data_IF_041819318305
#
_entry.id   IF_041819318305
#
_cell.length_a   1.000
_cell.length_b   1.000
_cell.length_c   1.000
_cell.angle_alpha   90.00
_cell.angle_beta   90.00
_cell.angle_gamma   90.00
#
_symmetry.space_group_name_H-M   'P 1'
#
loop_
_entity.id
_entity.type
_entity.pdbx_description
1 polymer ?
#
# COMPACT_ATOMS: atom_id res chain seq x y z
N UNK A 1 20.13 -24.95 -79.99
CA UNK A 1 18.84 -24.19 -79.98
C UNK A 1 18.39 -24.54 -78.89
N UNK A 2 18.12 -23.64 -78.04
CA UNK A 2 17.45 -23.62 -76.36
C UNK A 2 16.36 -24.17 -75.89
N UNK A 3 15.81 -24.25 -74.65
CA UNK A 3 14.55 -24.14 -73.91
C UNK A 3 13.85 -25.65 -74.15
N UNK A 4 13.12 -25.78 -72.94
CA UNK A 4 12.74 -25.43 -71.47
C UNK A 4 11.96 -26.34 -70.91
N UNK A 5 11.75 -26.57 -69.71
CA UNK A 5 11.02 -27.09 -68.88
C UNK A 5 9.64 -27.57 -68.90
N UNK A 6 9.32 -28.57 -68.34
CA UNK A 6 8.15 -28.94 -67.03
C UNK A 6 7.11 -28.80 -67.55
N UNK A 7 5.83 -29.88 -67.28
CA UNK A 7 5.10 -29.29 -66.38
C UNK A 7 3.89 -30.76 -66.73
N UNK A 8 3.66 -31.35 -65.64
CA UNK A 8 2.97 -32.00 -64.68
C UNK A 8 1.46 -32.19 -65.01
N UNK A 9 1.21 -33.26 -63.85
CA UNK A 9 -0.56 -33.01 -63.69
C UNK A 9 -0.25 -34.25 -62.41
N UNK A 10 -0.11 -33.70 -60.69
CA UNK A 10 -0.49 -34.53 -60.07
C UNK A 10 -1.70 -34.24 -59.08
N UNK A 11 -2.53 -34.54 -58.74
CA UNK A 11 -3.79 -33.54 -58.40
C UNK A 11 -4.07 -34.01 -57.15
N UNK A 12 -3.81 -33.16 -56.40
CA UNK A 12 -3.89 -33.55 -54.93
C UNK A 12 -5.51 -32.55 -54.11
N UNK A 13 -6.02 -33.26 -53.13
CA UNK A 13 -7.31 -33.62 -52.77
C UNK A 13 -7.09 -32.07 -51.68
N UNK A 14 -7.91 -31.14 -51.89
CA UNK A 14 -8.08 -30.19 -51.24
C UNK A 14 -9.30 -30.10 -50.25
N UNK A 15 -8.68 -30.55 -48.74
CA UNK A 15 -9.65 -30.09 -48.05
C UNK A 15 -10.70 -29.25 -47.69
N UNK A 16 -12.10 -29.49 -47.55
CA UNK A 16 -13.56 -28.27 -47.15
C UNK A 16 -13.28 -28.52 -45.63
N UNK A 17 -12.68 -27.28 -45.33
CA UNK A 17 -12.43 -27.11 -43.72
C UNK A 17 -13.90 -27.54 -42.79
N UNK A 18 -13.62 -27.74 -41.84
CA UNK A 18 -15.11 -28.25 -40.54
C UNK A 18 -15.60 -27.02 -39.98
N UNK A 19 -16.80 -26.87 -39.97
CA UNK A 19 -17.61 -25.72 -38.92
C UNK A 19 -18.87 -25.77 -38.51
N UNK A 20 -18.04 -25.92 -37.19
CA UNK A 20 -18.85 -26.27 -35.84
C UNK A 20 -20.24 -25.03 -35.66
N UNK A 21 -21.42 -25.75 -35.44
CA UNK A 21 -22.82 -25.10 -35.13
C UNK A 21 -22.78 -24.47 -33.87
N UNK A 22 -21.91 -25.18 -32.55
CA UNK A 22 -22.41 -24.98 -31.20
C UNK A 22 -21.68 -24.16 -30.97
N UNK A 23 -22.01 -23.08 -29.96
CA UNK A 23 -20.69 -22.31 -29.50
C UNK A 23 -19.75 -22.97 -28.88
N UNK A 24 -19.62 -24.30 -27.91
CA UNK A 24 -18.60 -25.04 -26.96
C UNK A 24 -17.87 -25.59 -28.23
N UNK A 25 -18.17 -25.91 -29.37
CA UNK A 25 -17.22 -26.44 -30.14
C UNK A 25 -16.87 -25.58 -31.29
N UNK A 26 -17.46 -24.22 -31.60
CA UNK A 26 -16.70 -23.31 -32.00
C UNK A 26 -15.32 -22.71 -31.29
N UNK A 27 -15.13 -21.88 -29.49
CA UNK A 27 -14.32 -22.32 -28.85
C UNK A 27 -13.59 -23.53 -28.38
N UNK A 28 -13.73 -24.57 -28.92
CA UNK A 28 -12.99 -25.78 -28.89
C UNK A 28 -11.47 -25.56 -30.23
N UNK A 29 -12.48 -25.53 -31.51
CA UNK A 29 -11.65 -25.25 -32.74
C UNK A 29 -10.64 -23.99 -32.70
N UNK A 30 -11.12 -22.98 -31.83
CA UNK A 30 -10.47 -21.73 -32.24
C UNK A 30 -8.76 -22.32 -30.64
N UNK A 31 -9.09 -23.25 -30.02
CA UNK A 31 -8.01 -23.44 -29.14
C UNK A 31 -7.17 -24.37 -30.14
N UNK A 32 -7.71 -25.01 -30.77
CA UNK A 32 -6.32 -26.86 -30.44
C UNK A 32 -6.54 -26.47 -32.57
N UNK A 33 -7.37 -26.03 -33.28
CA UNK A 33 -7.26 -26.43 -34.88
C UNK A 33 -6.75 -25.29 -35.38
N UNK A 34 -7.23 -23.63 -35.24
CA UNK A 34 -6.56 -22.49 -35.31
C UNK A 34 -5.01 -22.49 -35.20
N UNK A 35 -5.02 -22.64 -33.67
CA UNK A 35 -3.34 -22.32 -32.74
C UNK A 35 -2.53 -23.49 -33.73
N UNK A 36 -3.05 -24.45 -33.98
CA UNK A 36 -1.71 -25.52 -34.57
C UNK A 36 -1.37 -25.28 -36.12
N UNK A 37 -2.33 -24.34 -36.89
CA UNK A 37 -1.53 -23.68 -37.84
C UNK A 37 -0.34 -22.34 -38.06
N UNK A 38 -0.20 -22.14 -36.44
CA UNK A 38 0.27 -20.91 -36.23
C UNK A 38 2.02 -21.31 -35.88
N UNK A 39 2.35 -22.29 -36.04
CA UNK A 39 3.42 -22.75 -35.63
C UNK A 39 4.89 -23.14 -36.43
N UNK A 40 4.84 -22.11 -36.94
CA UNK A 40 6.16 -22.16 -37.84
C UNK A 40 6.48 -20.72 -38.03
N UNK A 41 7.16 -20.04 -36.82
CA UNK A 41 8.01 -19.21 -37.24
C UNK A 41 8.61 -18.98 -35.42
N UNK A 42 9.72 -19.85 -35.05
CA UNK A 42 10.91 -19.46 -33.87
C UNK A 42 11.20 -18.26 -33.43
N UNK A 43 10.70 -17.20 -32.84
CA UNK A 43 11.58 -15.83 -32.35
C UNK A 43 10.55 -15.54 -30.96
N UNK A 44 12.06 -15.53 -30.15
CA UNK A 44 11.76 -15.34 -28.32
C UNK A 44 11.36 -14.13 -28.40
N UNK A 45 10.60 -13.31 -27.55
CA UNK A 45 10.37 -12.72 -26.77
C UNK A 45 8.99 -12.27 -25.90
N UNK A 46 8.92 -12.28 -24.70
CA UNK A 46 8.41 -11.54 -23.65
C UNK A 46 6.99 -12.08 -23.38
N UNK A 47 7.05 -13.00 -22.27
CA UNK A 47 5.67 -13.41 -21.19
C UNK A 47 5.53 -11.94 -20.34
N UNK A 48 4.32 -11.30 -21.90
CA UNK A 48 3.48 -10.50 -21.20
C UNK A 48 2.05 -12.03 -20.63
N UNK A 49 2.12 -11.68 -19.69
CA UNK A 49 0.58 -12.39 -18.84
C UNK A 49 -0.35 -11.16 -18.84
N UNK A 50 -1.03 -11.03 -19.76
CA UNK A 50 -2.36 -10.60 -19.81
C UNK A 50 -3.67 -11.33 -19.57
N UNK A 51 -3.48 -10.85 -17.88
CA UNK A 51 -4.40 -11.67 -17.20
C UNK A 51 -5.35 -10.76 -16.80
N UNK A 52 -6.73 -10.69 -17.12
CA UNK A 52 -7.61 -9.78 -16.59
C UNK A 52 -8.09 -10.03 -15.67
N UNK A 53 -7.03 -9.32 -14.88
CA UNK A 53 -7.51 -8.83 -13.42
C UNK A 53 -7.41 -7.04 -13.97
N UNK A 54 -9.19 -6.40 -13.64
CA UNK A 54 -8.81 -4.93 -13.68
C UNK A 54 -7.78 -4.42 -12.22
N UNK A 55 -6.59 -4.46 -12.26
CA UNK A 55 -5.67 -4.30 -10.97
C UNK A 55 -5.73 -2.43 -11.00
N UNK A 56 -6.60 -1.95 -10.36
CA UNK A 56 -6.49 -0.33 -10.19
C UNK A 56 -4.93 -0.17 -10.45
N UNK A 57 -4.14 -0.24 -11.36
CA UNK A 57 -2.58 0.74 -11.09
C UNK A 57 -2.77 1.63 -10.18
N UNK A 58 -2.61 1.12 -8.93
CA UNK A 58 -2.28 2.83 -7.82
C UNK A 58 -1.00 3.01 -8.00
N UNK A 59 -1.34 4.41 -8.47
CA UNK A 59 0.11 4.78 -8.87
C UNK A 59 1.44 4.75 -7.46
N UNK A 60 2.46 4.73 -7.88
CA UNK A 60 3.81 4.43 -7.45
C UNK A 60 3.80 5.87 -5.94
N UNK A 61 3.11 6.72 -6.22
CA UNK A 61 2.80 7.85 -5.29
C UNK A 61 1.94 7.48 -4.25
N UNK A 62 0.72 6.95 -4.66
CA UNK A 62 0.23 6.47 -3.67
C UNK A 62 0.41 5.12 -2.72
N UNK A 63 1.42 4.56 -3.33
CA UNK A 63 2.01 3.25 -2.96
C UNK A 63 2.81 3.53 -1.58
N UNK A 64 3.78 4.89 -2.02
CA UNK A 64 4.64 5.44 -0.78
C UNK A 64 4.16 6.49 0.15
N UNK A 65 2.54 7.24 -0.22
CA UNK A 65 1.96 8.08 0.68
C UNK A 65 1.71 6.66 1.72
N UNK A 66 0.76 6.05 1.04
CA UNK A 66 0.16 4.44 2.22
C UNK A 66 1.37 3.94 2.90
N UNK A 67 2.11 3.72 2.25
CA UNK A 67 3.84 2.99 3.34
C UNK A 67 4.20 4.42 4.45
N UNK A 68 3.93 5.31 3.86
CA UNK A 68 4.13 5.96 5.17
C UNK A 68 3.35 6.21 5.68
N UNK A 69 1.94 6.53 5.61
CA UNK A 69 0.68 6.66 6.77
C UNK A 69 1.04 5.37 7.54
N UNK A 70 1.03 4.12 7.32
CA UNK A 70 1.54 3.47 7.80
C UNK A 70 2.30 3.22 8.70
N UNK A 71 3.44 3.43 8.70
CA UNK A 71 4.81 3.49 9.47
C UNK A 71 4.20 4.83 10.54
N UNK A 72 4.05 5.81 9.90
CA UNK A 72 3.06 7.00 11.29
C UNK A 72 2.27 5.64 12.24
N UNK A 73 1.11 5.34 11.79
CA UNK A 73 0.44 4.41 12.38
C UNK A 73 1.12 3.78 13.64
N UNK A 74 2.35 2.78 12.94
CA UNK A 74 2.88 1.58 13.81
C UNK A 74 4.11 3.02 14.87
N UNK A 75 3.89 3.69 14.44
CA UNK A 75 5.15 4.28 15.36
C UNK A 75 4.11 5.21 16.59
N UNK A 76 2.80 5.46 16.30
CA UNK A 76 1.73 6.10 17.32
C UNK A 76 1.58 4.77 18.80
N UNK A 77 1.35 3.92 17.47
CA UNK A 77 0.69 2.60 18.30
C UNK A 77 1.81 1.94 19.19
N UNK A 78 2.72 2.14 18.90
CA UNK A 78 4.46 1.12 19.53
C UNK A 78 4.42 2.79 20.79
N UNK A 79 4.61 3.67 20.11
CA UNK A 79 4.26 4.71 20.93
C UNK A 79 4.09 4.73 22.04
N UNK A 80 2.59 4.81 21.83
CA UNK A 80 2.00 4.77 23.25
C UNK A 80 1.91 3.84 24.27
N UNK A 81 2.43 2.11 23.66
CA UNK A 81 2.22 0.81 24.18
C UNK A 81 3.87 1.40 25.45
N UNK A 82 5.02 1.14 24.69
CA UNK A 82 5.85 1.90 25.16
C UNK A 82 5.78 2.93 26.43
N UNK A 83 5.36 4.28 25.87
CA UNK A 83 4.73 5.12 26.93
C UNK A 83 4.24 4.63 28.43
N UNK A 84 2.94 3.73 28.39
CA UNK A 84 2.21 2.88 29.31
C UNK A 84 3.39 1.46 30.08
N UNK A 85 4.51 1.21 29.08
CA UNK A 85 5.36 0.09 29.78
C UNK A 85 6.03 1.21 30.89
N UNK A 86 6.67 2.17 30.44
CA UNK A 86 7.43 2.91 31.02
C UNK A 86 6.74 3.79 32.26
N UNK A 87 5.65 4.05 32.20
CA UNK A 87 5.04 4.33 33.29
C UNK A 87 4.59 3.34 34.27
N UNK A 88 4.69 1.62 34.29
CA UNK A 88 3.76 1.19 35.11
C UNK A 88 5.45 0.37 35.86
N UNK A 89 6.84 0.51 34.75
CA UNK A 89 8.25 -0.33 35.13
C UNK A 89 9.11 0.94 35.83
N UNK A 90 8.68 2.07 35.56
CA UNK A 90 9.35 3.11 36.64
C UNK A 90 9.41 4.00 37.11
N UNK A 91 9.95 4.27 38.12
CA UNK A 91 9.72 4.96 39.21
C UNK A 91 8.47 6.85 38.83
N UNK A 92 7.89 6.59 39.28
CA UNK A 92 6.83 7.89 39.57
C UNK A 92 7.10 9.14 39.73
N UNK A 93 8.46 9.71 39.48
CA UNK A 93 9.00 10.68 39.71
C UNK A 93 9.44 11.39 38.42
N UNK A 94 9.25 12.98 38.28
CA UNK A 94 9.50 13.50 37.01
C UNK A 94 11.17 13.71 36.73
N UNK A 95 12.09 13.14 37.78
CA UNK A 95 13.57 13.80 37.37
C UNK A 95 14.51 12.41 36.92
N UNK A 96 13.37 11.01 36.95
CA UNK A 96 14.00 9.81 36.07
C UNK A 96 12.79 8.67 35.61
N UNK A 97 13.19 9.73 34.09
CA UNK A 97 12.28 9.05 32.67
C UNK A 97 12.75 7.67 32.51
N UNK A 98 12.25 6.70 32.65
CA UNK A 98 12.57 5.46 32.12
C UNK A 98 12.82 5.28 30.47
N UNK A 99 13.53 4.75 29.48
CA UNK A 99 14.23 4.61 28.18
C UNK A 99 12.44 4.40 27.34
N UNK A 100 11.92 3.39 28.00
CA UNK A 100 10.41 2.97 27.49
C UNK A 100 9.79 4.57 27.78
N UNK A 101 9.94 5.12 28.43
CA UNK A 101 8.75 6.71 28.83
C UNK A 101 9.58 7.69 27.54
N UNK A 102 10.48 7.80 27.64
CA UNK A 102 11.05 9.09 26.65
C UNK A 102 11.13 8.08 25.09
N UNK A 103 10.94 7.18 24.99
CA UNK A 103 11.15 6.67 23.41
C UNK A 103 9.79 6.57 23.11
N UNK A 104 8.84 5.83 23.94
CA UNK A 104 7.74 6.00 23.66
C UNK A 104 6.67 7.14 23.33
N UNK A 105 7.02 8.48 24.02
CA UNK A 105 6.67 9.25 24.16
C UNK A 105 7.09 10.19 23.11
N UNK A 106 8.19 10.10 22.10
CA UNK A 106 8.97 10.25 20.91
C UNK A 106 8.31 10.16 19.80
N UNK A 107 8.26 8.56 20.07
CA UNK A 107 7.68 7.73 18.70
C UNK A 107 6.24 8.30 18.87
N UNK A 108 5.62 8.42 19.61
CA UNK A 108 4.44 8.87 19.70
C UNK A 108 4.42 10.57 19.17
N UNK A 109 4.63 11.22 19.93
CA UNK A 109 4.75 12.33 19.27
C UNK A 109 5.63 12.83 17.65
N UNK A 110 6.23 11.99 17.73
CA UNK A 110 6.45 12.15 15.93
C UNK A 110 5.09 11.71 15.02
N UNK A 111 4.89 10.55 15.23
CA UNK A 111 4.00 10.13 14.93
C UNK A 111 2.86 10.70 14.80
N UNK A 112 2.20 11.46 15.49
CA UNK A 112 1.27 12.35 16.01
C UNK A 112 1.63 13.89 14.53
N UNK A 113 2.67 14.42 14.62
CA UNK A 113 3.04 15.09 14.13
C UNK A 113 3.05 15.01 12.17
N UNK A 114 3.13 13.32 12.30
CA UNK A 114 2.71 12.91 10.79
C UNK A 114 1.16 13.42 10.38
N UNK A 115 0.53 13.97 10.94
CA UNK A 115 -1.27 14.19 11.22
C UNK A 115 -1.05 15.86 9.70
N UNK A 116 -0.35 16.67 10.44
CA UNK A 116 -0.34 17.98 9.63
C UNK A 116 0.36 17.74 7.95
N UNK A 117 1.44 16.82 8.40
CA UNK A 117 2.31 16.21 6.89
C UNK A 117 1.30 15.68 6.09
N UNK A 118 0.45 14.70 6.77
CA UNK A 118 -0.67 13.89 5.72
C UNK A 118 -1.59 14.66 5.15
N UNK A 119 -2.08 15.69 5.95
CA UNK A 119 -3.09 17.35 5.83
C UNK A 119 -2.74 17.91 4.72
N UNK A 120 -1.16 18.03 4.62
CA UNK A 120 -0.40 18.69 3.44
C UNK A 120 -0.83 17.89 2.19
N UNK A 121 -0.33 17.00 2.65
CA UNK A 121 0.01 15.52 0.92
C UNK A 121 -1.63 15.52 0.43
N UNK A 122 -2.33 15.33 1.42
CA UNK A 122 -3.66 14.98 0.53
C UNK A 122 -4.03 16.80 0.17
N UNK A 123 -4.33 17.42 0.49
CA UNK A 123 -4.46 18.83 0.27
C UNK A 123 -3.42 18.86 -1.46
N UNK A 124 -2.30 18.41 -1.66
CA UNK A 124 -2.07 18.51 -3.17
C UNK A 124 -2.48 17.26 -3.78
N UNK A 125 -2.53 16.15 -3.23
CA UNK A 125 -3.36 15.35 -4.04
C UNK A 125 -4.63 15.57 -5.04
N UNK A 126 -5.23 16.20 -4.13
CA UNK A 126 -6.54 16.78 -4.85
C UNK A 126 -6.53 17.89 -6.17
N UNK A 127 -5.19 18.23 -6.13
CA UNK A 127 -4.02 19.27 -7.61
C UNK A 127 -3.56 18.33 -8.58
N UNK A 128 -3.53 17.32 -8.06
CA UNK A 128 -2.89 16.66 -9.00
C UNK A 128 -3.53 15.14 -9.52
N UNK A 129 -3.86 15.02 -10.95
CA UNK A 129 -5.06 13.95 -11.29
C UNK A 129 -4.41 12.79 -11.49
N UNK A 130 -2.91 12.91 -11.02
CA UNK A 130 -1.41 11.07 -11.32
C UNK A 130 -1.87 10.39 -9.22
N UNK A 131 -2.71 11.03 -8.92
CA UNK A 131 -2.70 10.75 -7.11
C UNK A 131 -4.56 10.32 -7.06
N UNK A 132 -4.43 8.82 -6.85
CA UNK A 132 -6.16 8.47 -6.25
C UNK A 132 -6.09 9.17 -4.86
N UNK A 133 -6.93 10.13 -5.08
CA UNK A 133 -7.18 11.01 -4.24
C UNK A 133 -8.14 10.62 -3.45
N UNK A 134 -9.07 9.37 -3.39
CA UNK A 134 -10.03 8.57 -2.37
C UNK A 134 -9.00 7.50 -1.19
N UNK A 135 -7.89 7.02 -2.07
CA UNK A 135 -6.74 5.98 -1.20
C UNK A 135 -6.14 7.16 -0.54
N UNK A 136 -5.51 8.38 -0.78
CA UNK A 136 -4.73 9.14 0.03
C UNK A 136 -6.10 9.82 1.39
N UNK A 137 -7.20 10.26 0.89
CA UNK A 137 -7.68 10.38 2.17
C UNK A 137 -8.19 9.52 3.19
N UNK A 138 -8.49 8.18 2.22
CA UNK A 138 -8.50 6.98 3.51
C UNK A 138 -7.75 6.79 4.61
N UNK A 139 -6.68 6.71 3.79
CA UNK A 139 -4.82 6.51 4.56
C UNK A 139 -4.92 7.52 6.00
N UNK A 140 -5.15 8.79 5.17
CA UNK A 140 -4.73 10.13 6.18
C UNK A 140 -5.99 10.30 7.14
N UNK A 141 -7.16 9.80 7.03
CA UNK A 141 -8.69 9.69 7.72
C UNK A 141 -8.05 8.32 9.04
N UNK A 142 -7.49 6.97 8.33
CA UNK A 142 -7.37 5.78 8.86
C UNK A 142 -6.52 6.60 10.24
N UNK A 143 -5.33 6.97 9.57
CA UNK A 143 -4.05 7.67 10.80
C UNK A 143 -4.46 8.41 11.38
N UNK A 144 -5.83 9.22 11.10
CA UNK A 144 -5.94 10.42 11.91
C UNK A 144 -6.47 9.68 13.39
N UNK A 145 -8.11 8.98 12.63
CA UNK A 145 -8.39 7.76 13.74
C UNK A 145 -8.08 7.05 14.64
N UNK A 146 -6.80 6.56 14.36
CA UNK A 146 -6.61 5.76 15.28
C UNK A 146 -4.96 6.25 16.76
N UNK A 147 -4.54 7.30 15.76
CA UNK A 147 -3.93 8.06 16.84
C UNK A 147 -4.65 8.74 18.02
N UNK A 148 -5.84 9.24 17.41
CA UNK A 148 -6.99 10.00 18.18
C UNK A 148 -7.11 8.93 19.32
N UNK A 149 -7.67 8.03 18.77
CA UNK A 149 -7.84 7.02 19.86
C UNK A 149 -7.13 6.65 20.79
N UNK A 150 -5.73 6.20 20.07
CA UNK A 150 -4.79 6.32 21.27
C UNK A 150 -4.07 7.31 22.02
N UNK A 151 -3.97 8.41 21.47
CA UNK A 151 -4.40 9.36 22.39
C UNK A 151 -5.12 9.48 23.39
N UNK A 152 -6.68 9.54 23.15
CA UNK A 152 -7.24 9.11 24.28
C UNK A 152 -7.19 7.68 25.35
N UNK A 153 -7.20 6.82 24.78
CA UNK A 153 -6.37 5.52 25.71
C UNK A 153 -5.01 5.67 26.33
N UNK A 154 -4.55 6.68 26.57
CA UNK A 154 -3.21 6.39 26.81
C UNK A 154 -2.55 7.99 27.32
N UNK A 155 -3.70 8.80 27.38
CA UNK A 155 -3.34 10.52 27.29
C UNK A 155 -2.97 10.49 28.53
N UNK A 156 -3.29 9.97 29.91
CA UNK A 156 -2.35 10.16 31.45
C UNK A 156 -1.10 9.50 31.06
N UNK A 157 -0.35 8.59 30.03
CA UNK A 157 0.72 7.86 30.68
C UNK A 157 1.63 8.72 29.05
N UNK A 158 1.24 9.40 28.38
CA UNK A 158 2.08 10.31 27.05
C UNK A 158 2.40 11.44 27.22
N UNK A 159 1.15 11.79 28.22
CA UNK A 159 1.02 13.57 28.51
C UNK A 159 1.53 14.03 29.80
N UNK A 160 2.04 12.55 30.94
CA UNK A 160 2.87 12.67 32.24
C UNK A 160 4.17 13.84 31.74
N UNK A 161 5.15 13.15 30.98
CA UNK A 161 5.96 13.86 31.14
C UNK A 161 5.88 15.39 30.80
N UNK A 162 5.20 15.86 29.67
CA UNK A 162 4.48 17.25 29.48
C UNK A 162 4.14 18.10 30.51
N UNK A 163 3.29 17.25 30.90
CA UNK A 163 2.74 18.13 32.64
C UNK A 163 3.29 18.18 33.70
N UNK A 164 4.69 17.21 33.81
CA UNK A 164 5.33 17.24 34.97
C UNK A 164 6.05 18.34 35.60
N UNK A 165 6.67 19.54 34.70
CA UNK A 165 7.56 20.65 34.67
C UNK A 165 5.94 22.01 34.51
N UNK A 166 4.80 21.81 34.80
CA UNK A 166 3.92 22.24 34.65
C UNK A 166 3.23 22.17 36.16
N UNK A 167 4.16 22.47 37.10
CA UNK A 167 3.34 22.89 38.56
C UNK A 167 2.05 24.21 37.92
N UNK A 168 1.21 23.62 38.25
CA UNK A 168 -0.21 24.93 37.77
C UNK A 168 -0.57 25.66 38.99
N UNK A 169 0.55 25.44 39.90
CA UNK A 169 0.29 26.49 41.18
C UNK A 169 -1.10 26.62 41.59
N UNK A 170 -1.34 25.05 42.20
CA UNK A 170 -2.30 25.09 42.99
C UNK A 170 -1.67 25.08 44.72
N UNK A 171 -2.34 25.83 45.11
CA UNK A 171 -2.04 26.23 46.12
C UNK A 171 -2.47 25.19 46.94
N UNK A 172 -1.02 24.45 47.36
CA UNK A 172 -1.13 23.02 48.65
C UNK A 172 -0.37 22.17 47.43
N UNK A 173 0.28 21.89 46.49
CA UNK A 173 1.00 21.14 46.04
C UNK A 173 2.92 21.59 46.14
N UNK A 174 3.70 21.11 47.08
CA UNK A 174 5.02 21.46 47.52
C UNK A 174 5.55 21.11 46.34
N UNK A 175 5.88 21.63 45.17
CA UNK A 175 6.89 21.16 44.40
C UNK A 175 8.61 21.90 44.49
N UNK A 176 9.06 20.00 45.54
CA UNK A 176 10.22 20.81 46.37
C UNK A 176 10.62 19.10 45.26
N UNK A 177 11.75 18.78 45.46
CA UNK A 177 13.01 19.60 45.51
C UNK A 177 13.96 20.04 44.24
#
# INVERSE_FOLDING_TARGET
MDENQTESDDSVDKSEGYQPKSPAMKRWKQRYLDNEESDDSLTEEDEGDDSDEVVHQISEGNLQFRNFCQILIVMVVIGAIFSFIGYVSGPQTCDDDNLFEILGGLLFWLGMLGIPINLLILLISFANPEFDSKDAFTWSLIHFVVSILFLFLFIEYVLQDMFCDVCMGFPGEDCSD
#
